data_IF_178922126792
#
_entry.id   IF_178922126792
#
_cell.length_a   1.000
_cell.length_b   1.000
_cell.length_c   1.000
_cell.angle_alpha   90.00
_cell.angle_beta   90.00
_cell.angle_gamma   90.00
#
_symmetry.space_group_name_H-M   'P 1'
#
loop_
_entity.id
_entity.type
_entity.pdbx_description
1 polymer ?
#
# COMPACT_ATOMS: atom_id res chain seq x y z
N UNK A 1 -4.28 -25.83 -7.60
CA UNK A 1 -3.36 -25.40 -6.62
C UNK A 1 -3.91 -23.87 -7.23
N UNK A 2 -3.42 -22.73 -6.01
CA UNK A 2 -3.74 -21.53 -6.33
C UNK A 2 -3.17 -20.94 -7.19
N UNK A 3 -3.37 -19.62 -8.41
CA UNK A 3 -2.46 -19.29 -9.26
C UNK A 3 -1.59 -18.30 -8.48
N UNK A 4 -0.41 -18.55 -7.94
CA UNK A 4 0.38 -16.80 -7.56
C UNK A 4 0.69 -16.30 -8.00
N UNK A 5 1.27 -16.75 -9.77
CA UNK A 5 1.40 -15.69 -10.48
C UNK A 5 0.61 -14.77 -10.84
N UNK A 6 -0.70 -15.27 -11.47
CA UNK A 6 -1.63 -14.62 -11.95
C UNK A 6 -2.09 -13.48 -10.68
N UNK A 7 -2.25 -13.99 -8.86
CA UNK A 7 -1.99 -13.31 -7.88
C UNK A 7 -1.44 -11.76 -8.18
N UNK A 8 -0.10 -12.48 -8.30
CA UNK A 8 0.87 -11.20 -8.04
C UNK A 8 0.87 -10.32 -9.53
N UNK A 9 0.56 -10.82 -10.61
CA UNK A 9 0.31 -9.73 -11.81
C UNK A 9 -1.01 -8.79 -11.27
N UNK A 10 -2.20 -9.55 -10.78
CA UNK A 10 -3.50 -8.34 -10.38
C UNK A 10 -2.61 -7.57 -9.35
N UNK A 11 -2.24 -7.86 -8.17
CA UNK A 11 -1.72 -7.25 -7.40
C UNK A 11 -0.87 -6.15 -7.48
N UNK A 12 0.22 -6.51 -8.68
CA UNK A 12 1.16 -5.58 -9.68
C UNK A 12 0.51 -4.27 -10.31
N UNK A 13 -0.51 -4.93 -10.98
CA UNK A 13 -1.77 -3.60 -11.61
C UNK A 13 -2.06 -3.08 -10.84
N UNK A 14 -3.17 -3.51 -9.23
CA UNK A 14 -3.77 -2.53 -8.84
C UNK A 14 -2.56 -1.71 -8.09
N UNK A 15 -1.49 -1.97 -7.53
CA UNK A 15 -0.46 -1.36 -6.93
C UNK A 15 0.07 -0.14 -7.40
N UNK A 16 0.09 -0.09 -8.57
CA UNK A 16 0.50 0.75 -9.69
C UNK A 16 -0.47 1.81 -10.17
N UNK A 17 -1.94 1.13 -10.07
CA UNK A 17 -3.09 2.31 -9.77
C UNK A 17 -3.27 3.18 -8.60
N UNK A 18 -2.99 2.71 -7.53
CA UNK A 18 -3.26 3.07 -6.28
C UNK A 18 -1.79 3.78 -6.01
N UNK A 19 -0.83 3.52 -6.41
CA UNK A 19 0.44 4.39 -6.94
C UNK A 19 0.15 6.36 -6.91
N UNK A 20 -0.77 6.17 -8.21
CA UNK A 20 -1.13 7.33 -9.12
C UNK A 20 -2.24 8.03 -8.37
N UNK A 21 -3.18 7.37 -7.62
CA UNK A 21 -4.43 7.61 -7.07
C UNK A 21 -4.55 8.21 -5.54
N UNK A 22 -3.39 7.60 -4.75
CA UNK A 22 -3.15 8.10 -3.24
C UNK A 22 -2.31 9.56 -3.29
N UNK A 23 -1.45 9.13 -4.09
CA UNK A 23 -1.12 10.70 -4.09
C UNK A 23 -2.01 12.03 -3.79
N UNK A 24 -2.70 11.60 -5.06
CA UNK A 24 -4.04 12.69 -5.69
C UNK A 24 -5.10 12.92 -4.60
N UNK A 25 -5.12 11.67 -3.86
CA UNK A 25 -6.14 11.51 -3.19
C UNK A 25 -5.94 12.31 -1.99
N UNK A 26 -4.69 12.18 -1.10
CA UNK A 26 -3.83 12.78 0.02
C UNK A 26 -3.75 14.57 -0.18
N UNK A 27 -3.60 14.19 -1.30
CA UNK A 27 -3.50 15.99 -2.27
C UNK A 27 -4.80 17.19 -1.70
N UNK A 28 -5.57 16.19 -1.94
CA UNK A 28 -7.29 16.69 -1.93
C UNK A 28 -7.05 17.49 -0.50
N UNK A 29 -7.48 18.71 -0.35
CA UNK A 29 -7.57 19.56 0.94
C UNK A 29 -9.10 19.34 1.57
N UNK A 30 -10.24 19.13 1.03
CA UNK A 30 -11.11 18.48 1.54
C UNK A 30 -11.17 16.95 1.86
N UNK A 31 -9.90 16.31 2.12
CA UNK A 31 -10.47 14.95 2.53
C UNK A 31 -10.22 15.00 3.96
N UNK A 32 -11.27 14.13 4.73
CA UNK A 32 -11.53 13.91 5.79
C UNK A 32 -10.44 13.33 6.43
N UNK A 33 -10.20 13.37 7.84
CA UNK A 33 -9.26 12.74 8.68
C UNK A 33 -9.88 11.10 8.52
N UNK A 34 -11.48 10.83 8.50
CA UNK A 34 -11.45 9.27 8.76
C UNK A 34 -10.88 8.86 7.33
N UNK A 35 -11.42 9.41 6.09
CA UNK A 35 -11.13 8.65 4.71
C UNK A 35 -9.50 8.49 5.13
N UNK A 36 -8.39 9.57 5.39
CA UNK A 36 -7.34 9.17 5.50
C UNK A 36 -7.24 7.94 6.26
N UNK A 37 -7.50 7.78 7.34
CA UNK A 37 -7.57 6.61 8.29
C UNK A 37 -7.90 5.24 7.02
N UNK A 38 -9.31 5.32 7.23
CA UNK A 38 -9.50 4.07 5.79
C UNK A 38 -8.58 3.77 4.77
N UNK A 39 -7.76 4.50 4.05
CA UNK A 39 -7.34 4.87 2.89
C UNK A 39 -5.61 4.17 3.26
N UNK A 40 -5.59 4.33 5.15
CA UNK A 40 -3.87 3.85 5.11
C UNK A 40 -4.33 2.25 5.93
N UNK A 41 -5.39 2.44 6.67
CA UNK A 41 -5.72 0.57 6.86
C UNK A 41 -5.23 0.14 5.44
N UNK A 42 -6.44 0.42 4.70
CA UNK A 42 -6.48 -0.37 3.31
C UNK A 42 -5.02 -0.46 2.76
N UNK A 43 -4.37 0.39 2.91
CA UNK A 43 -2.67 -0.10 2.48
C UNK A 43 -2.12 -0.92 3.16
N UNK A 44 -2.39 -0.97 4.63
CA UNK A 44 -1.02 -1.44 4.93
C UNK A 44 -1.63 -2.60 4.90
N UNK A 45 -3.37 -3.29 4.89
CA UNK A 45 -3.54 -4.16 4.72
C UNK A 45 -3.22 -5.44 3.63
N UNK A 46 -2.98 -4.32 2.58
CA UNK A 46 -2.22 -4.67 1.03
C UNK A 46 -0.97 -5.12 0.97
N UNK A 47 0.13 -4.50 1.68
CA UNK A 47 0.90 -4.57 2.29
C UNK A 47 1.38 -5.55 2.65
N UNK A 48 0.90 -6.32 3.79
CA UNK A 48 0.82 -7.73 4.57
C UNK A 48 0.28 -8.48 3.65
N UNK A 49 -0.63 -8.45 3.06
CA UNK A 49 -1.35 -9.05 1.66
C UNK A 49 -0.05 -9.86 1.45
N UNK A 50 0.97 -9.07 0.28
CA UNK A 50 1.67 -8.63 -0.79
C UNK A 50 3.10 -9.29 0.38
N UNK A 51 3.50 -9.52 1.39
CA UNK A 51 4.63 -9.77 1.85
C UNK A 51 3.98 -11.33 2.43
N UNK A 52 2.61 -11.89 2.77
CA UNK A 52 2.01 -12.83 2.39
C UNK A 52 2.16 -14.13 1.13
N UNK A 53 2.07 -13.50 -0.14
CA UNK A 53 2.06 -13.85 -1.20
C UNK A 53 3.35 -14.10 -1.22
N UNK A 54 4.34 -13.40 -1.35
CA UNK A 54 5.73 -13.35 -1.39
C UNK A 54 6.62 -14.28 -0.53
N UNK A 55 6.00 -14.85 0.68
CA UNK A 55 6.37 -15.99 1.32
C UNK A 55 6.13 -17.18 0.60
N UNK A 56 4.87 -17.07 0.61
CA UNK A 56 4.00 -18.25 -0.26
C UNK A 56 5.13 -18.47 -1.82
N UNK A 57 5.20 -17.51 -2.59
CA UNK A 57 6.06 -18.00 -3.99
C UNK A 57 7.54 -18.41 -3.50
N UNK A 58 8.02 -17.77 -2.42
CA UNK A 58 9.46 -18.48 -1.87
C UNK A 58 8.88 -20.14 -1.22
N UNK A 59 8.18 -19.94 -1.01
CA UNK A 59 8.25 -21.32 -0.19
C UNK A 59 8.29 -22.46 -1.21
N UNK A 60 7.57 -22.08 -2.52
CA UNK A 60 7.13 -22.69 -3.36
C UNK A 60 8.16 -23.10 -4.80
N UNK A 61 9.65 -22.70 -4.17
CA UNK A 61 10.51 -22.57 -5.27
C UNK A 61 10.17 -21.64 -6.77
N UNK A 62 9.15 -20.67 -6.43
CA UNK A 62 9.46 -19.49 -7.61
C UNK A 62 10.54 -18.89 -7.98
N UNK A 63 10.45 -18.56 -9.58
CA UNK A 63 12.09 -17.90 -9.84
C UNK A 63 12.63 -16.65 -9.10
N UNK A 64 13.77 -16.24 -8.60
CA UNK A 64 13.81 -15.47 -7.62
C UNK A 64 13.40 -13.87 -8.67
N UNK A 65 13.88 -13.74 -9.26
CA UNK A 65 12.92 -12.50 -10.10
C UNK A 65 11.28 -12.02 -9.62
N UNK A 66 10.62 -13.38 -9.64
CA UNK A 66 9.17 -13.56 -9.07
C UNK A 66 9.06 -12.93 -7.73
N UNK A 67 10.04 -13.14 -7.09
CA UNK A 67 10.48 -12.65 -5.27
C UNK A 67 10.77 -11.40 -5.33
N UNK A 68 11.53 -11.05 -6.17
CA UNK A 68 11.82 -9.19 -6.09
C UNK A 68 10.89 -8.66 -6.79
N UNK A 69 9.67 -8.96 -7.73
CA UNK A 69 8.65 -8.40 -8.24
C UNK A 69 7.48 -8.22 -6.83
N UNK A 70 7.54 -9.17 -6.25
CA UNK A 70 6.49 -9.33 -4.55
C UNK A 70 7.20 -8.43 -4.18
N UNK A 71 8.63 -8.59 -3.71
CA UNK A 71 9.07 -7.58 -2.51
C UNK A 71 9.30 -5.67 -2.86
N UNK A 72 9.57 -5.36 -4.50
CA UNK A 72 9.05 -4.03 -5.01
C UNK A 72 7.57 -3.76 -4.82
N UNK A 73 6.55 -4.71 -4.84
CA UNK A 73 5.07 -4.23 -4.64
C UNK A 73 4.97 -4.18 -2.88
N UNK A 74 5.39 -5.11 -2.31
CA UNK A 74 5.44 -5.07 -0.80
C UNK A 74 6.08 -3.20 -0.31
N UNK A 75 6.83 -3.20 -0.51
CA UNK A 75 7.36 -1.87 -0.44
C UNK A 75 6.97 -0.67 -0.96
N UNK A 76 6.21 -1.14 -1.95
CA UNK A 76 5.18 0.01 -2.86
C UNK A 76 3.97 0.47 -1.75
N UNK A 77 3.46 -0.70 -1.09
CA UNK A 77 2.35 -0.57 -0.50
C UNK A 77 2.81 0.22 0.80
N UNK A 78 3.99 -0.13 1.28
CA UNK A 78 4.59 0.70 1.99
C UNK A 78 4.47 2.00 2.56
N UNK A 79 5.36 2.63 1.36
CA UNK A 79 5.63 3.69 1.01
C UNK A 79 4.35 4.18 0.73
N UNK A 80 3.49 4.03 0.40
CA UNK A 80 1.61 4.59 -0.16
C UNK A 80 0.90 4.75 1.56
N UNK A 81 1.55 3.60 2.57
CA UNK A 81 0.82 3.55 3.75
C UNK A 81 1.83 4.52 4.61
N UNK A 82 2.66 4.62 4.27
CA UNK A 82 3.63 5.82 5.12
C UNK A 82 3.17 7.15 4.97
N UNK A 83 3.25 7.63 3.24
CA UNK A 83 2.46 8.99 2.77
C UNK A 83 1.20 9.33 3.65
N UNK A 84 -0.13 8.25 3.48
CA UNK A 84 -1.36 8.37 4.48
C UNK A 84 -0.70 8.71 5.75
N UNK A 85 -0.13 8.16 6.20
CA UNK A 85 0.43 8.21 8.15
C UNK A 85 0.85 9.60 8.27
N UNK A 86 1.69 9.84 6.87
CA UNK A 86 2.57 11.46 7.50
C UNK A 86 1.35 12.85 7.31
N UNK A 87 0.35 12.01 6.29
CA UNK A 87 -0.98 13.31 6.25
C UNK A 87 -1.56 13.08 7.40
N UNK A 88 -2.06 12.12 8.16
CA UNK A 88 -2.42 11.83 9.34
C UNK A 88 -1.99 12.90 10.73
N UNK A 89 -0.64 12.57 10.47
CA UNK A 89 0.13 13.28 11.50
C UNK A 89 0.20 14.94 11.32
N UNK A 90 0.02 15.50 9.84
CA UNK A 90 0.00 17.21 9.59
C UNK A 90 -1.48 17.29 10.09
N UNK A 91 -2.83 16.65 9.42
CA UNK A 91 -4.22 17.24 9.85
C UNK A 91 -4.37 17.14 11.47
N UNK A 92 -3.79 16.38 12.45
CA UNK A 92 -3.30 16.57 13.71
C UNK A 92 -2.29 17.87 14.47
N UNK A 93 -1.28 17.94 13.63
CA UNK A 93 -0.66 19.25 13.90
C UNK A 93 -1.57 20.83 13.75
N UNK A 94 -2.15 20.51 12.20
CA UNK A 94 -2.78 21.48 12.33
C UNK A 94 -4.41 21.99 13.02
N UNK A 95 -4.98 20.95 13.53
CA UNK A 95 -6.21 21.27 14.87
C UNK A 95 -5.75 21.16 16.16
N UNK A 96 -4.25 21.08 16.90
CA UNK A 96 -3.67 21.42 17.75
C UNK A 96 -2.69 22.84 17.48
N UNK A 97 -2.71 24.11 16.18
CA UNK A 97 -2.21 25.19 16.53
C UNK A 97 -3.36 26.16 16.21
N UNK A 98 -4.51 25.97 16.56
CA UNK A 98 -5.48 26.62 16.25
C UNK A 98 -6.56 26.78 17.33
N UNK A 99 -5.90 26.33 18.49
CA UNK A 99 -6.82 26.72 19.71
C UNK A 99 -5.67 27.48 21.00
#
# INVERSE_FOLDING_TARGET
MTDWLNILEEQARTGAEMAREVPATLANPDISRDQVKKLFAALEQQAEFVEQLRQVLEANDFEPEVIVAAEALEEQYAELAASAAERLKQMRRVSSAGA
#
